data_IF_891274584886
#
_entry.id   IF_891274584886
#
_cell.length_a   1.000
_cell.length_b   1.000
_cell.length_c   1.000
_cell.angle_alpha   90.00
_cell.angle_beta   90.00
_cell.angle_gamma   90.00
#
_symmetry.space_group_name_H-M   'P 1'
#
loop_
_entity.id
_entity.type
_entity.pdbx_description
1 polymer ?
#
# COMPACT_ATOMS: atom_id res chain seq x y z
N UNK A 1 52.11 8.60 66.10
CA UNK A 1 51.84 8.80 64.24
C UNK A 1 51.45 10.32 64.37
N UNK A 2 51.08 11.74 63.79
CA UNK A 2 50.62 12.59 63.47
C UNK A 2 50.01 12.73 62.28
N UNK A 3 48.79 12.58 61.90
CA UNK A 3 47.61 12.79 60.86
C UNK A 3 47.68 14.03 61.38
N UNK A 4 48.18 14.90 59.86
CA UNK A 4 47.75 16.28 59.74
C UNK A 4 46.89 16.40 58.52
N UNK A 5 45.57 16.36 58.90
CA UNK A 5 43.89 16.71 58.69
C UNK A 5 44.80 18.11 57.52
N UNK A 6 44.88 17.78 56.10
CA UNK A 6 44.70 19.19 55.00
C UNK A 6 43.37 19.40 55.19
N UNK A 7 43.07 20.72 55.54
CA UNK A 7 42.29 21.40 55.67
C UNK A 7 41.91 22.27 54.01
N UNK A 8 40.95 21.71 53.44
CA UNK A 8 40.91 22.40 52.15
C UNK A 8 40.14 23.58 52.61
N UNK A 9 40.57 24.29 51.50
CA UNK A 9 40.01 25.63 52.20
C UNK A 9 38.89 25.71 50.81
N UNK A 10 37.31 26.23 51.39
CA UNK A 10 36.22 26.38 50.47
C UNK A 10 36.36 27.43 49.87
N UNK A 11 36.71 27.75 48.42
CA UNK A 11 36.60 29.10 48.12
C UNK A 11 34.89 29.39 47.55
N UNK A 12 34.39 30.46 48.21
CA UNK A 12 33.13 30.96 47.55
C UNK A 12 33.19 31.34 46.46
N UNK A 13 31.96 30.79 45.87
CA UNK A 13 31.55 31.22 44.20
C UNK A 13 31.38 32.87 44.19
N UNK A 14 31.81 33.79 43.35
CA UNK A 14 31.61 34.85 42.99
C UNK A 14 30.23 34.49 42.21
N UNK A 15 29.05 35.86 42.29
CA UNK A 15 28.17 36.08 41.31
C UNK A 15 28.26 36.24 40.45
N UNK A 16 29.16 36.70 39.87
CA UNK A 16 29.27 35.97 38.10
C UNK A 16 29.68 35.15 37.62
N UNK A 17 30.66 34.35 38.18
CA UNK A 17 30.66 32.97 38.12
C UNK A 17 29.58 32.06 37.79
N UNK A 18 28.16 32.36 39.00
CA UNK A 18 27.26 32.03 38.79
C UNK A 18 26.42 32.14 37.31
N UNK A 19 26.55 33.76 37.20
CA UNK A 19 25.85 34.26 36.28
C UNK A 19 26.15 33.42 34.61
N UNK A 20 27.35 33.29 34.92
CA UNK A 20 27.93 33.54 33.49
C UNK A 20 28.02 31.47 33.25
N UNK A 21 28.30 30.76 34.16
CA UNK A 21 27.98 29.50 34.49
C UNK A 21 26.14 29.05 33.92
N UNK A 22 25.38 30.33 34.03
CA UNK A 22 23.80 30.06 33.96
C UNK A 22 23.62 30.15 31.94
N UNK A 23 24.40 31.33 31.83
CA UNK A 23 24.43 31.64 30.46
C UNK A 23 24.55 30.44 29.36
N UNK A 24 26.26 30.21 30.14
CA UNK A 24 26.56 28.86 29.10
C UNK A 24 25.69 27.72 29.59
N UNK A 25 24.94 27.26 30.30
CA UNK A 25 23.84 26.26 30.53
C UNK A 25 22.84 26.45 29.76
N UNK A 26 22.46 27.24 29.93
CA UNK A 26 21.20 28.09 28.46
C UNK A 26 21.54 27.62 26.98
N UNK A 27 22.91 28.11 27.15
CA UNK A 27 23.33 27.82 25.23
C UNK A 27 23.12 26.26 25.13
N UNK A 28 23.74 25.51 26.10
CA UNK A 28 24.37 24.36 26.01
C UNK A 28 22.46 23.60 25.74
N UNK A 29 21.55 24.04 26.73
CA UNK A 29 20.04 23.28 26.80
C UNK A 29 19.68 23.80 25.40
N UNK A 30 19.23 24.91 24.83
CA UNK A 30 18.96 25.05 23.59
C UNK A 30 19.46 24.49 22.81
N UNK A 31 20.76 23.97 22.25
CA UNK A 31 21.74 22.99 21.58
C UNK A 31 20.87 21.99 21.43
N UNK A 32 20.80 21.55 22.89
CA UNK A 32 20.16 19.70 23.09
C UNK A 32 18.79 20.02 22.32
N UNK A 33 17.90 21.17 22.84
CA UNK A 33 16.31 21.32 22.21
C UNK A 33 16.40 21.10 20.88
N UNK A 34 17.09 21.82 20.42
CA UNK A 34 17.16 21.68 18.46
C UNK A 34 17.70 19.96 18.18
N UNK A 35 18.65 19.85 19.22
CA UNK A 35 19.17 17.93 18.43
C UNK A 35 17.93 17.17 18.51
N UNK A 36 17.29 17.31 20.31
CA UNK A 36 15.97 16.24 20.04
C UNK A 36 14.73 16.62 19.06
N UNK A 37 14.13 18.29 18.55
CA UNK A 37 13.15 18.05 17.71
C UNK A 37 13.49 17.75 16.17
N UNK A 38 15.18 17.84 15.79
CA UNK A 38 15.58 17.81 14.51
C UNK A 38 15.68 16.10 14.67
N UNK A 39 16.00 15.40 15.57
CA UNK A 39 15.65 13.74 15.83
C UNK A 39 14.16 13.25 15.22
N UNK A 40 13.70 13.61 15.91
CA UNK A 40 12.05 13.16 16.46
C UNK A 40 11.50 13.61 15.14
N UNK A 41 11.73 14.41 14.04
CA UNK A 41 11.26 15.13 13.24
C UNK A 41 12.06 13.95 12.00
N UNK A 42 13.35 13.42 12.42
CA UNK A 42 13.83 12.76 10.77
C UNK A 42 13.58 10.97 11.57
N UNK A 43 12.37 10.86 12.91
CA UNK A 43 12.34 9.39 12.76
C UNK A 43 10.47 9.32 12.57
N UNK A 44 10.03 10.74 12.15
CA UNK A 44 8.51 10.54 12.03
C UNK A 44 8.49 10.85 10.19
N UNK A 45 9.88 10.95 10.07
CA UNK A 45 9.62 10.96 7.79
C UNK A 45 10.32 9.48 7.91
N UNK A 46 10.89 9.02 8.42
CA UNK A 46 11.21 7.57 8.16
C UNK A 46 10.41 6.30 8.18
N UNK A 47 9.44 6.90 9.59
CA UNK A 47 8.30 6.32 9.89
C UNK A 47 7.18 6.20 8.36
N UNK A 48 6.71 7.17 7.99
CA UNK A 48 6.23 7.85 6.99
C UNK A 48 6.83 7.08 5.92
N UNK A 49 8.03 7.02 5.41
CA UNK A 49 8.44 6.70 4.18
C UNK A 49 8.48 5.14 4.41
N UNK A 50 8.82 4.45 5.28
CA UNK A 50 8.42 3.04 5.42
C UNK A 50 7.25 2.51 5.08
N UNK A 51 6.00 2.96 6.21
CA UNK A 51 4.76 3.27 5.35
C UNK A 51 4.16 3.25 4.16
N UNK A 52 5.09 3.94 3.68
CA UNK A 52 4.52 4.60 1.90
C UNK A 52 5.43 3.05 1.09
N UNK A 53 6.21 2.81 1.53
CA UNK A 53 7.07 1.39 0.95
C UNK A 53 6.46 0.05 1.03
N UNK A 54 5.79 -0.44 2.65
CA UNK A 54 5.09 -1.25 2.49
C UNK A 54 3.74 -1.24 1.49
N UNK A 55 3.41 0.24 1.71
CA UNK A 55 1.70 0.05 0.82
C UNK A 55 1.99 -0.15 -0.62
N UNK A 56 3.03 0.24 -1.48
CA UNK A 56 3.25 0.39 -2.61
C UNK A 56 3.89 -0.90 -2.78
N UNK A 57 4.38 -2.00 -1.88
CA UNK A 57 4.53 -3.04 -1.99
C UNK A 57 3.51 -4.15 -2.33
N UNK A 58 2.87 -3.86 -1.15
CA UNK A 58 1.18 -4.76 -0.80
C UNK A 58 0.65 -4.07 -2.01
N UNK A 59 0.36 -2.90 -2.77
CA UNK A 59 -0.61 -2.46 -3.71
C UNK A 59 -0.04 -3.04 -5.04
N UNK A 60 1.34 -3.72 -5.47
CA UNK A 60 1.92 -4.12 -6.43
C UNK A 60 1.61 -5.73 -6.23
N UNK A 61 2.19 -6.16 -5.09
CA UNK A 61 1.47 -7.46 -5.12
C UNK A 61 0.43 -7.74 -5.38
N UNK A 62 -0.70 -7.09 -4.24
CA UNK A 62 -2.47 -7.13 -4.68
C UNK A 62 -3.31 -7.03 -6.27
N UNK A 63 -2.50 -6.28 -7.00
CA UNK A 63 -3.02 -5.75 -8.17
C UNK A 63 -2.20 -7.07 -9.03
N UNK A 64 -0.81 -7.71 -8.95
CA UNK A 64 -0.54 -8.68 -9.72
C UNK A 64 -1.20 -10.01 -9.46
N UNK A 65 -1.79 -10.34 -8.02
CA UNK A 65 -2.74 -11.50 -7.63
C UNK A 65 -3.72 -11.60 -8.79
N UNK A 66 -4.63 -10.47 -8.83
CA UNK A 66 -5.74 -9.84 -9.97
C UNK A 66 -5.43 -10.24 -10.98
N UNK A 67 -4.51 -9.48 -11.45
CA UNK A 67 -4.37 -9.37 -12.90
C UNK A 67 -4.04 -11.03 -13.43
N UNK A 68 -3.20 -11.79 -12.13
CA UNK A 68 -2.79 -13.28 -12.85
C UNK A 68 -3.91 -14.39 -13.12
N UNK A 69 -5.16 -13.80 -12.42
CA UNK A 69 -6.23 -14.57 -12.50
C UNK A 69 -6.87 -14.04 -13.93
N UNK A 70 -6.39 -13.27 -14.84
CA UNK A 70 -7.36 -12.61 -16.06
C UNK A 70 -7.32 -14.01 -16.83
N UNK A 71 -8.98 -14.52 -17.18
CA UNK A 71 -9.02 -15.56 -18.18
C UNK A 71 -8.66 -16.42 -17.58
N UNK A 72 -8.73 -16.78 -16.41
CA UNK A 72 -8.66 -18.11 -15.83
C UNK A 72 -10.43 -18.87 -16.21
N UNK A 73 -10.49 -19.85 -16.18
CA UNK A 73 -11.19 -20.94 -16.77
C UNK A 73 -11.23 -22.32 -15.77
N UNK A 74 -12.79 -22.78 -15.44
CA UNK A 74 -12.56 -24.01 -14.72
C UNK A 74 -11.95 -25.13 -15.84
N UNK A 75 -11.95 -26.19 -14.82
CA UNK A 75 -11.09 -27.60 -15.64
C UNK A 75 -12.17 -27.80 -16.71
N UNK A 76 -13.29 -27.85 -16.44
CA UNK A 76 -14.57 -28.12 -17.29
C UNK A 76 -14.72 -27.38 -18.24
N UNK A 77 -14.61 -26.08 -18.27
CA UNK A 77 -14.43 -25.01 -19.47
C UNK A 77 -13.82 -25.60 -20.59
N UNK A 78 -12.38 -25.85 -19.99
CA UNK A 78 -11.33 -26.45 -20.48
C UNK A 78 -11.35 -27.49 -21.45
N UNK A 79 -11.65 -28.30 -20.67
CA UNK A 79 -11.99 -29.97 -21.09
C UNK A 79 -12.93 -29.77 -22.49
N UNK A 80 -14.09 -29.00 -22.53
CA UNK A 80 -15.12 -28.55 -23.57
C UNK A 80 -14.06 -28.00 -24.18
N UNK A 81 -13.12 -27.61 -24.36
CA UNK A 81 -12.86 -26.95 -25.40
C UNK A 81 -12.97 -25.68 -26.04
N UNK A 82 -13.49 -25.50 -25.16
CA UNK A 82 -14.31 -23.85 -25.64
C UNK A 82 -13.42 -22.87 -24.74
N UNK A 83 -12.82 -21.51 -25.79
CA UNK A 83 -12.02 -20.51 -25.69
C UNK A 83 -12.35 -19.28 -24.70
N UNK A 84 -11.54 -18.95 -23.91
CA UNK A 84 -12.68 -17.10 -23.07
C UNK A 84 -13.57 -16.71 -23.95
N UNK A 85 -13.01 -16.17 -25.00
CA UNK A 85 -13.76 -15.03 -25.73
C UNK A 85 -15.02 -15.70 -26.57
N UNK A 86 -14.90 -16.65 -26.53
CA UNK A 86 -15.71 -17.78 -27.05
C UNK A 86 -17.13 -17.73 -26.52
N UNK A 87 -16.70 -18.11 -25.15
CA UNK A 87 -17.88 -18.23 -24.32
C UNK A 87 -18.35 -16.70 -23.59
N UNK A 88 -17.30 -16.22 -23.39
CA UNK A 88 -18.03 -14.76 -22.60
C UNK A 88 -18.06 -13.55 -23.45
N UNK A 89 -18.02 -14.16 -24.53
CA UNK A 89 -18.05 -12.64 -25.93
C UNK A 89 -17.26 -11.04 -25.34
N UNK A 90 -16.09 -11.21 -24.05
CA UNK A 90 -15.50 -10.01 -23.62
C UNK A 90 -13.56 -10.85 -23.52
N UNK A 91 -13.21 -9.67 -23.60
CA UNK A 91 -12.06 -9.35 -23.54
C UNK A 91 -11.61 -9.81 -21.48
N UNK A 92 -10.53 -10.68 -21.18
CA UNK A 92 -10.15 -11.25 -20.55
C UNK A 92 -9.33 -10.20 -19.38
N UNK A 93 -8.94 -9.27 -19.91
CA UNK A 93 -8.16 -7.94 -19.40
C UNK A 93 -8.53 -6.99 -19.98
N UNK A 94 -8.77 -5.54 -19.37
CA UNK A 94 -9.54 -4.64 -20.17
C UNK A 94 -8.63 -3.34 -18.87
N UNK A 95 -8.19 -1.99 -19.88
CA UNK A 95 -7.83 -0.92 -19.26
C UNK A 95 -8.57 0.28 -20.16
N UNK A 96 -8.43 1.37 -19.06
CA UNK A 96 -8.89 2.59 -19.37
C UNK A 96 -8.17 3.49 -18.68
N UNK A 97 -7.58 4.07 -19.44
CA UNK A 97 -6.55 5.22 -19.27
C UNK A 97 -7.59 7.03 -19.27
N UNK A 98 -6.96 7.36 -17.73
CA UNK A 98 -7.57 7.93 -17.44
C UNK A 98 -8.75 8.89 -17.21
N UNK A 99 -9.20 7.48 -16.81
CA UNK A 99 -10.93 6.66 -16.78
C UNK A 99 -11.48 7.02 -15.05
N UNK A 100 -10.75 7.02 -14.29
CA UNK A 100 -10.58 7.65 -12.83
C UNK A 100 -10.71 8.41 -11.93
N UNK A 101 -10.39 8.17 -10.88
CA UNK A 101 -10.48 9.74 -10.26
C UNK A 101 -8.75 10.24 -10.10
N UNK A 102 -8.60 11.36 -10.48
CA UNK A 102 -7.35 11.69 -10.37
C UNK A 102 -6.67 11.34 -11.25
N UNK A 103 -7.53 11.17 -12.99
CA UNK A 103 -7.10 10.86 -14.38
C UNK A 103 -6.41 9.55 -13.88
N UNK A 104 -6.86 9.21 -13.30
CA UNK A 104 -6.04 7.62 -12.71
C UNK A 104 -6.43 6.23 -13.74
N UNK A 105 -5.94 5.36 -13.98
CA UNK A 105 -6.71 4.29 -15.03
C UNK A 105 -6.97 3.20 -13.79
N UNK A 106 -8.04 2.63 -15.16
CA UNK A 106 -8.78 1.11 -14.27
C UNK A 106 -8.34 0.06 -14.90
N UNK A 107 -8.23 -1.10 -14.04
CA UNK A 107 -8.25 -2.23 -14.66
C UNK A 107 -9.20 -3.13 -14.54
N UNK A 108 -10.14 -3.94 -15.63
CA UNK A 108 -10.53 -4.84 -15.02
C UNK A 108 -10.27 -6.03 -15.82
N UNK A 109 -10.41 -7.20 -15.11
CA UNK A 109 -9.83 -8.77 -14.85
C UNK A 109 -11.27 -9.74 -14.91
N UNK A 110 -11.35 -10.39 -15.75
CA UNK A 110 -12.45 -11.26 -15.99
C UNK A 110 -11.90 -12.51 -16.08
N UNK A 111 -12.55 -13.33 -14.99
CA UNK A 111 -12.28 -14.55 -14.93
C UNK A 111 -13.70 -15.54 -14.24
N UNK A 112 -13.45 -17.24 -14.78
CA UNK A 112 -14.67 -17.82 -14.58
C UNK A 112 -14.11 -18.58 -12.54
N UNK A 113 -15.29 -19.38 -12.34
CA UNK A 113 -14.94 -19.95 -10.56
C UNK A 113 -14.28 -21.31 -10.97
N UNK A 114 -14.12 -21.91 -9.93
CA UNK A 114 -13.88 -23.44 -10.30
C UNK A 114 -14.67 -24.15 -9.43
N UNK A 115 -15.40 -25.43 -10.44
CA UNK A 115 -15.75 -26.55 -9.49
C UNK A 115 -15.45 -26.94 -8.09
N UNK A 116 -16.64 -27.29 -7.39
CA UNK A 116 -16.75 -27.38 -5.92
C UNK A 116 -15.88 -28.60 -5.70
N UNK A 117 -14.59 -28.65 -4.93
CA UNK A 117 -13.82 -30.18 -4.76
C UNK A 117 -12.49 -29.64 -5.73
N UNK A 118 -12.42 -29.16 -6.57
CA UNK A 118 -11.09 -28.63 -7.74
C UNK A 118 -10.46 -27.50 -7.46
N UNK A 119 -10.63 -26.74 -6.40
CA UNK A 119 -10.12 -25.63 -5.84
C UNK A 119 -10.69 -24.65 -5.49
N UNK A 120 -9.78 -23.28 -5.31
CA UNK A 120 -10.63 -22.53 -4.78
C UNK A 120 -10.35 -21.56 -5.74
N UNK A 121 -11.17 -20.04 -5.94
CA UNK A 121 -10.76 -19.36 -7.00
C UNK A 121 -11.69 -17.93 -6.44
N UNK A 122 -11.37 -17.46 -6.28
CA UNK A 122 -11.32 -15.82 -5.07
C UNK A 122 -11.53 -14.68 -5.82
N UNK A 123 -12.60 -14.01 -5.72
CA UNK A 123 -12.39 -12.50 -6.60
C UNK A 123 -11.75 -11.82 -6.11
N UNK A 124 -11.15 -10.55 -6.17
CA UNK A 124 -10.55 -9.35 -5.29
C UNK A 124 -11.28 -8.98 -3.88
N UNK A 125 -12.44 -9.56 -3.80
CA UNK A 125 -12.81 -9.20 -2.26
C UNK A 125 -12.58 -10.82 -1.61
N UNK A 126 -11.81 -11.37 -1.80
CA UNK A 126 -11.86 -12.72 -1.06
C UNK A 126 -12.92 -13.57 -1.17
N UNK A 127 -14.03 -13.10 -2.23
CA UNK A 127 -15.16 -14.22 -1.84
C UNK A 127 -14.99 -15.11 -2.99
N UNK A 128 -15.56 -16.77 -2.65
CA UNK A 128 -15.81 -17.73 -3.34
C UNK A 128 -16.72 -17.60 -4.60
N UNK A 129 -15.75 -18.26 -5.61
CA UNK A 129 -16.43 -17.65 -7.17
C UNK A 129 -16.63 -19.42 -7.58
N UNK A 130 -17.60 -20.01 -8.11
CA UNK A 130 -18.08 -21.05 -8.15
C UNK A 130 -18.29 -21.33 -9.74
N UNK A 131 -17.85 -22.27 -10.35
CA UNK A 131 -18.08 -22.46 -11.84
C UNK A 131 -19.87 -22.84 -11.94
N UNK A 132 -20.64 -22.12 -12.70
CA UNK A 132 -19.94 -21.29 -14.57
C UNK A 132 -19.96 -20.16 -13.92
N UNK A 133 -19.91 -19.47 -12.91
CA UNK A 133 -19.95 -17.63 -12.47
C UNK A 133 -19.28 -17.36 -12.73
N UNK A 134 -18.96 -16.55 -13.54
CA UNK A 134 -17.88 -15.18 -13.94
C UNK A 134 -17.39 -13.68 -12.84
N UNK A 135 -16.37 -13.72 -12.60
CA UNK A 135 -16.39 -12.86 -11.81
C UNK A 135 -15.74 -11.66 -12.73
N UNK A 136 -16.08 -10.65 -12.50
CA UNK A 136 -15.96 -9.07 -13.32
C UNK A 136 -14.42 -8.18 -11.73
N UNK A 137 -13.66 -8.14 -11.75
CA UNK A 137 -13.11 -7.60 -10.83
C UNK A 137 -12.27 -6.00 -11.86
N UNK A 138 -12.87 -5.03 -10.57
CA UNK A 138 -12.39 -3.36 -11.12
C UNK A 138 -11.61 -2.84 -10.33
N UNK A 139 -10.36 -2.69 -10.48
CA UNK A 139 -9.33 -1.84 -9.89
C UNK A 139 -9.58 -0.76 -10.13
N UNK A 140 -9.54 0.05 -9.31
CA UNK A 140 -9.45 1.86 -9.83
C UNK A 140 -8.84 2.56 -8.09
N UNK A 141 -8.51 4.25 -8.35
CA UNK A 141 -8.91 4.74 -7.24
C UNK A 141 -10.14 5.22 -6.80
N UNK A 142 -10.38 5.71 -5.75
CA UNK A 142 -11.74 6.19 -5.32
C UNK A 142 -11.53 7.56 -5.28
N UNK A 143 -12.77 8.48 -4.61
CA UNK A 143 -12.81 9.97 -4.26
C UNK A 143 -12.11 10.25 -3.12
N UNK A 144 -11.85 9.17 -2.34
CA UNK A 144 -11.13 9.31 -1.05
C UNK A 144 -9.39 8.93 -1.33
N UNK A 145 -8.99 8.72 -2.66
CA UNK A 145 -6.88 8.13 -2.94
C UNK A 145 -7.45 6.83 -2.30
N UNK A 146 -8.06 5.94 -2.50
CA UNK A 146 -8.21 4.35 -2.06
C UNK A 146 -8.19 3.50 -3.13
N UNK A 147 -6.92 2.63 -3.21
CA UNK A 147 -6.83 1.56 -4.20
C UNK A 147 -8.27 1.04 -3.24
N UNK A 148 -9.57 0.41 -4.16
CA UNK A 148 -10.32 0.17 -4.43
C UNK A 148 -10.23 -1.07 -5.16
N UNK A 149 -11.37 -2.03 -5.16
CA UNK A 149 -12.01 -3.62 -5.62
C UNK A 149 -13.15 -3.00 -5.87
N UNK A 150 -14.11 -3.61 -6.97
CA UNK A 150 -14.95 -3.35 -7.72
C UNK A 150 -15.41 -4.69 -8.29
N UNK A 151 -16.55 -5.52 -7.72
CA UNK A 151 -16.60 -6.96 -8.23
C UNK A 151 -17.89 -7.00 -8.85
N UNK A 152 -18.26 -7.58 -9.41
CA UNK A 152 -19.80 -7.77 -10.32
C UNK A 152 -19.56 -9.37 -10.56
N UNK A 153 -20.58 -10.24 -9.27
CA UNK A 153 -20.71 -11.46 -9.84
C UNK A 153 -21.87 -11.78 -9.41
N UNK A 154 -22.68 -12.94 -9.71
CA UNK A 154 -22.56 -13.22 -11.43
C UNK A 154 -22.70 -12.08 -12.21
N UNK A 155 -22.58 -11.87 -13.60
CA UNK A 155 -22.29 -11.01 -14.65
C UNK A 155 -23.86 -10.89 -14.90
N UNK A 156 -24.61 -9.00 -14.08
CA UNK A 156 -25.43 -8.23 -14.00
C UNK A 156 -25.91 -8.21 -12.80
N UNK A 157 -25.27 -8.84 -11.80
CA UNK A 157 -25.38 -8.68 -10.32
C UNK A 157 -25.28 -6.86 -10.26
N UNK A 158 -25.26 -6.65 -8.83
CA UNK A 158 -25.12 -5.07 -8.28
C UNK A 158 -23.79 -5.15 -8.00
N UNK A 159 -22.96 -4.29 -8.94
CA UNK A 159 -21.45 -4.19 -8.41
C UNK A 159 -21.20 -3.76 -6.68
N UNK A 160 -20.14 -4.51 -6.21
CA UNK A 160 -19.88 -4.56 -5.06
C UNK A 160 -18.68 -3.99 -5.22
N UNK A 161 -18.08 -2.55 -4.18
CA UNK A 161 -17.16 -1.95 -4.14
C UNK A 161 -16.21 -1.80 -2.66
N UNK A 162 -15.12 -2.02 -2.79
CA UNK A 162 -14.82 -2.18 -1.04
C UNK A 162 -12.98 -1.58 -1.70
N UNK A 163 -12.87 -0.45 -0.36
CA UNK A 163 -11.37 0.10 -0.47
C UNK A 163 -10.55 -1.53 0.04
N UNK A 164 -8.84 -1.54 -0.31
CA UNK A 164 -8.07 -2.28 -0.41
C UNK A 164 -7.08 -1.47 0.64
N UNK A 165 -6.44 -0.66 -0.49
CA UNK A 165 -5.31 -0.41 0.58
C UNK A 165 -5.70 1.65 0.30
N UNK A 166 -5.32 2.67 1.58
CA UNK A 166 -5.83 3.88 1.77
C UNK A 166 -4.05 4.60 0.96
N UNK A 167 -4.60 6.05 0.83
CA UNK A 167 -3.67 6.75 0.00
C UNK A 167 -2.48 6.68 -0.65
N UNK A 168 -2.87 5.84 -1.98
CA UNK A 168 -2.91 6.18 -3.26
C UNK A 168 -3.54 6.96 -4.52
N UNK A 169 -3.01 8.05 -4.58
CA UNK A 169 -2.93 8.94 -5.22
C UNK A 169 -3.38 8.73 -7.00
N UNK A 170 -2.62 7.99 -7.44
CA UNK A 170 -2.72 7.33 -8.75
C UNK A 170 -2.60 6.17 -9.38
N UNK A 171 -3.02 4.98 -10.22
CA UNK A 171 -2.29 4.32 -10.82
C UNK A 171 -2.43 4.63 -12.65
N UNK A 172 -1.40 4.37 -12.53
CA UNK A 172 -1.12 4.20 -14.19
C UNK A 172 -0.46 2.84 -14.62
N UNK A 173 -1.18 2.67 -15.86
CA UNK A 173 -1.10 1.45 -16.75
C UNK A 173 -0.31 0.63 -18.00
N UNK A 174 0.72 0.51 -18.10
CA UNK A 174 1.22 0.29 -19.40
C UNK A 174 1.05 -1.01 -19.84
N UNK A 175 0.60 -1.26 -21.04
CA UNK A 175 0.36 -2.43 -21.39
C UNK A 175 1.63 -2.72 -22.89
N UNK A 176 2.13 -3.34 -22.61
CA UNK A 176 3.10 -3.88 -23.75
C UNK A 176 2.54 -4.57 -24.96
N UNK A 177 2.46 -4.01 -26.56
CA UNK A 177 1.97 -4.74 -27.40
C UNK A 177 3.16 -5.48 -28.23
N UNK A 178 2.24 -6.58 -28.71
CA UNK A 178 3.11 -7.23 -29.66
C UNK A 178 3.17 -6.51 -30.85
N UNK A 179 3.96 -5.82 -31.68
CA UNK A 179 3.91 -5.16 -32.84
C UNK A 179 4.04 -6.62 -33.82
N UNK A 180 2.84 -6.96 -34.67
CA UNK A 180 2.76 -7.41 -35.78
C UNK A 180 4.31 -8.10 -36.37
N UNK A 181 4.67 -8.97 -36.33
CA UNK A 181 5.48 -9.45 -37.31
C UNK A 181 4.81 -9.83 -39.13
#
# INVERSE_FOLDING_TARGET
>A
MNTSIIKHRQHGMTLIEIMVALVISLFLLAGLLQMFIATRQSSRIQENLSRVQENGRFGIEYINRVVRQAGYRSRTTILNGEAFKQKFNVDRIEGTNNDGTNNSDKITVRFEGENTGQGEVRNCLNQLIVSPAISIDTLSIDANRNLQCQVVTPVGAAAQAQPILENMEDIQVLYGEKKGS
#
